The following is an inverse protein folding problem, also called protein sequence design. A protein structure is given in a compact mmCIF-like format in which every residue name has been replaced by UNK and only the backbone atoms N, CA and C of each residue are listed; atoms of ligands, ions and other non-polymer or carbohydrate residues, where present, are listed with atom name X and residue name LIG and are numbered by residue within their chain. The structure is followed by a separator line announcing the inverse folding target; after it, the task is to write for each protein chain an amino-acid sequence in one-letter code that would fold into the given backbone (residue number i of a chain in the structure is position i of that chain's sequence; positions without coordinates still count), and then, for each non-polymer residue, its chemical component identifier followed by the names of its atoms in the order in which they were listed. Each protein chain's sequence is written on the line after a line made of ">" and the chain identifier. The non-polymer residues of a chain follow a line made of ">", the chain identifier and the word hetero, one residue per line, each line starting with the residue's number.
data_IF_233188038417
#
_entry.id   IF_233188038417
#
_cell.length_a   1.000
_cell.length_b   1.000
_cell.length_c   1.000
_cell.angle_alpha   90.00
_cell.angle_beta   90.00
_cell.angle_gamma   90.00
#
_symmetry.space_group_name_H-M   'P 1'
#
loop_
_entity.id
_entity.type
_entity.pdbx_description
1 polymer ?
#
# COMPACT_ATOMS: atom_id res chain seq x y z
N UNK A 1 -0.53 -50.84 57.90
CA UNK A 1 0.06 -50.63 56.15
C UNK A 1 -1.14 -49.92 55.26
N UNK A 2 -1.07 -48.83 54.41
CA UNK A 2 -2.14 -48.18 53.75
C UNK A 2 -2.32 -46.72 55.00
N UNK A 3 -2.10 -45.56 54.17
CA UNK A 3 -2.42 -44.17 55.13
C UNK A 3 -1.25 -43.29 54.85
N UNK A 4 -0.26 -43.92 54.41
CA UNK A 4 1.21 -42.95 54.40
C UNK A 4 0.93 -42.59 52.75
N UNK A 5 0.20 -42.68 51.75
CA UNK A 5 0.02 -42.09 50.49
C UNK A 5 -0.95 -40.74 50.30
N UNK A 6 -1.66 -40.15 51.20
CA UNK A 6 -2.81 -39.18 51.19
C UNK A 6 -1.92 -37.43 51.22
N UNK A 7 -0.57 -37.43 51.38
CA UNK A 7 -0.06 -35.77 52.14
C UNK A 7 0.97 -35.22 50.61
N UNK A 8 1.07 -35.82 49.68
CA UNK A 8 2.04 -35.71 48.49
C UNK A 8 1.52 -35.38 47.20
N UNK A 9 -0.41 -34.99 47.20
CA UNK A 9 -0.53 -34.84 45.94
C UNK A 9 -1.04 -33.33 45.74
N UNK A 10 -1.30 -32.81 46.96
CA UNK A 10 -1.97 -31.63 46.94
C UNK A 10 -1.50 -30.14 46.63
N UNK A 11 -0.23 -30.25 46.91
CA UNK A 11 0.97 -28.82 46.56
C UNK A 11 1.78 -28.94 45.52
N UNK A 12 1.51 -29.83 44.62
CA UNK A 12 1.56 -29.59 43.04
C UNK A 12 0.90 -28.71 41.51
N UNK A 13 -0.76 -29.18 42.36
CA UNK A 13 -1.66 -28.88 41.43
C UNK A 13 -1.82 -26.81 41.72
N UNK A 14 -1.29 -26.73 42.52
CA UNK A 14 -1.79 -25.01 43.03
C UNK A 14 -0.46 -24.05 42.17
N UNK A 15 0.66 -24.39 42.02
CA UNK A 15 2.06 -23.54 41.73
C UNK A 15 2.09 -23.75 39.93
N UNK A 16 0.78 -24.08 39.24
CA UNK A 16 1.30 -24.78 37.71
C UNK A 16 -0.33 -23.70 37.52
N UNK A 17 -0.91 -23.57 38.04
CA UNK A 17 -2.41 -22.40 37.96
C UNK A 17 -1.68 -21.22 37.93
N UNK A 18 -0.94 -20.58 38.40
CA UNK A 18 -0.17 -19.18 38.95
C UNK A 18 0.79 -18.60 37.85
N UNK A 19 1.05 -19.49 36.68
CA UNK A 19 2.26 -19.30 35.81
C UNK A 19 1.38 -19.31 34.61
N UNK A 20 0.60 -19.79 34.14
CA UNK A 20 -0.48 -20.04 33.14
C UNK A 20 -1.03 -18.28 33.09
N UNK A 21 -1.44 -17.53 34.20
CA UNK A 21 -2.60 -16.41 33.91
C UNK A 21 -1.34 -15.15 33.53
N UNK A 22 -0.58 -15.37 33.91
CA UNK A 22 0.46 -13.99 33.06
C UNK A 22 0.88 -13.56 32.03
N UNK A 23 0.25 -14.77 30.88
CA UNK A 23 0.34 -14.43 29.48
C UNK A 23 -1.06 -14.14 28.37
N UNK A 24 -1.97 -12.96 29.05
CA UNK A 24 -3.38 -12.75 28.69
C UNK A 24 -2.99 -11.31 28.61
N UNK A 25 -1.97 -10.60 29.53
CA UNK A 25 -1.61 -9.24 30.02
C UNK A 25 -0.79 -8.37 28.90
N UNK A 26 -1.38 -8.85 27.41
CA UNK A 26 -0.70 -8.23 26.44
C UNK A 26 -2.24 -8.05 25.77
N UNK A 27 -2.69 -6.67 26.87
CA UNK A 27 -3.66 -5.69 26.24
C UNK A 27 -3.11 -4.36 25.31
N UNK A 28 -3.56 -4.47 24.40
CA UNK A 28 -2.60 -3.64 23.21
C UNK A 28 -3.17 -2.01 23.86
N UNK A 29 -2.19 -1.51 24.00
CA UNK A 29 -2.01 -0.51 23.63
C UNK A 29 -2.42 0.03 22.66
N UNK A 30 -3.45 0.49 21.95
CA UNK A 30 -3.95 1.76 21.61
C UNK A 30 -3.20 2.77 21.39
N UNK A 31 -2.28 3.25 21.06
CA UNK A 31 -1.53 4.03 21.12
C UNK A 31 -2.52 4.91 19.86
N UNK A 32 -3.30 5.64 20.67
CA UNK A 32 -4.07 6.74 19.83
C UNK A 32 -2.68 7.86 19.39
N UNK A 33 -2.48 7.60 18.74
CA UNK A 33 -1.45 8.21 17.34
C UNK A 33 -2.31 10.14 17.82
N UNK A 34 -1.16 10.54 18.89
CA UNK A 34 -1.73 12.51 18.33
C UNK A 34 -1.99 12.72 16.94
N UNK A 35 -2.98 13.52 16.58
CA UNK A 35 -2.54 14.00 15.39
C UNK A 35 -1.90 15.05 15.10
N UNK A 36 -0.80 15.08 14.50
CA UNK A 36 -0.25 15.88 14.07
C UNK A 36 -0.63 16.76 13.13
N UNK A 37 -0.43 18.15 13.83
CA UNK A 37 -1.62 19.02 13.14
C UNK A 37 -0.47 18.95 11.21
N UNK A 38 -1.50 18.81 10.33
CA UNK A 38 -1.17 18.60 9.35
C UNK A 38 -0.12 19.98 8.37
N UNK A 39 0.66 19.62 8.01
CA UNK A 39 1.99 20.56 7.57
C UNK A 39 1.21 21.39 6.13
N UNK A 40 0.78 22.67 6.19
CA UNK A 40 0.18 23.13 4.97
C UNK A 40 -1.16 23.08 4.84
N UNK A 41 -1.03 23.72 3.96
CA UNK A 41 -3.31 23.68 3.93
C UNK A 41 -4.19 22.58 3.21
N UNK A 42 -5.04 22.17 4.44
CA UNK A 42 -5.76 21.21 3.40
C UNK A 42 -6.43 21.26 2.58
N UNK A 43 -6.33 20.56 1.27
CA UNK A 43 -7.05 20.33 0.53
C UNK A 43 -8.27 19.73 0.70
N UNK A 44 -9.49 20.13 -0.96
CA UNK A 44 -10.56 19.15 -0.64
C UNK A 44 -10.45 17.43 -1.03
N UNK A 45 -11.29 16.41 -0.78
CA UNK A 45 -10.84 15.32 -0.89
C UNK A 45 -11.32 14.94 -2.22
N UNK A 46 -10.46 13.95 -3.10
CA UNK A 46 -9.85 13.96 -4.31
C UNK A 46 -11.30 13.13 -4.52
N UNK A 47 -12.25 12.41 -3.65
CA UNK A 47 -12.47 11.79 -3.96
C UNK A 47 -14.25 11.95 -3.72
N UNK A 48 -14.04 12.93 -2.85
CA UNK A 48 -15.27 13.88 -2.31
C UNK A 48 -15.27 13.78 -0.48
N UNK A 49 -15.80 14.86 0.26
CA UNK A 49 -16.03 15.18 1.64
C UNK A 49 -16.53 13.80 2.51
N UNK A 50 -17.28 12.74 1.53
CA UNK A 50 -17.85 11.28 2.47
C UNK A 50 -17.01 10.11 2.60
N UNK A 51 -15.77 10.48 2.13
CA UNK A 51 -14.65 9.14 2.08
C UNK A 51 -13.53 9.84 3.01
N UNK A 52 -13.01 8.99 3.66
CA UNK A 52 -11.60 8.95 4.54
C UNK A 52 -10.46 8.35 3.51
N UNK A 53 -9.47 9.18 3.65
CA UNK A 53 -8.07 8.85 3.32
C UNK A 53 -7.35 8.26 3.72
N UNK A 54 -7.08 7.03 3.55
CA UNK A 54 -5.67 6.15 4.08
C UNK A 54 -4.68 6.19 3.26
N UNK A 55 -3.46 6.47 4.44
CA UNK A 55 -1.85 6.35 4.20
C UNK A 55 -1.44 4.68 3.62
N UNK A 56 -0.51 4.71 3.27
CA UNK A 56 0.43 2.98 2.96
C UNK A 56 0.77 2.75 4.20
N UNK A 57 0.60 3.12 5.33
CA UNK A 57 0.38 2.81 6.63
C UNK A 57 -0.93 2.07 7.14
N UNK A 58 -1.80 2.87 6.73
CA UNK A 58 -3.86 2.50 6.79
C UNK A 58 -4.10 3.63 8.02
N UNK A 59 -3.42 4.56 8.01
CA UNK A 59 -3.46 5.69 9.11
C UNK A 59 -4.65 6.80 8.12
N UNK A 60 -5.37 7.42 8.62
CA UNK A 60 -6.59 8.62 8.18
C UNK A 60 -5.86 9.54 7.98
N UNK A 61 -5.84 10.29 6.98
CA UNK A 61 -4.52 11.13 6.54
C UNK A 61 -5.43 12.55 5.70
N UNK A 62 -4.76 13.68 6.13
CA UNK A 62 -5.63 14.53 5.39
C UNK A 62 -4.80 15.00 3.88
N UNK A 63 -5.24 15.16 2.86
CA UNK A 63 -4.14 15.71 1.86
C UNK A 63 -3.61 17.13 1.80
N UNK A 64 -2.71 17.93 1.67
CA UNK A 64 -2.45 19.04 1.85
C UNK A 64 -1.46 19.38 0.89
N UNK A 65 -1.24 20.64 0.91
CA UNK A 65 -0.49 21.35 -0.45
C UNK A 65 0.86 20.89 -0.26
N UNK A 66 1.39 20.54 0.27
CA UNK A 66 2.37 19.86 0.54
C UNK A 66 2.99 18.27 -0.10
N UNK A 67 1.74 17.90 -0.39
CA UNK A 67 1.78 16.59 -0.95
C UNK A 67 1.64 16.41 -2.08
N UNK A 68 2.31 15.40 -3.51
CA UNK A 68 2.40 15.74 -4.38
C UNK A 68 1.16 16.19 -5.47
N UNK A 69 1.54 16.73 -6.22
CA UNK A 69 0.07 17.69 -6.85
C UNK A 69 -0.74 16.32 -7.71
N UNK A 70 -0.47 14.73 -7.68
CA UNK A 70 -0.89 14.17 -8.44
C UNK A 70 -2.67 13.45 -7.37
N UNK A 71 -1.89 13.49 -6.20
CA UNK A 71 -2.53 13.65 -4.84
C UNK A 71 -3.74 14.52 -4.50
N UNK A 72 -3.78 15.75 -4.99
CA UNK A 72 -4.09 16.50 -4.73
C UNK A 72 -5.25 16.65 -5.97
N UNK A 73 -5.15 15.88 -6.88
CA UNK A 73 -6.22 15.98 -7.77
C UNK A 73 -7.72 15.87 -7.57
N UNK A 74 -8.56 16.46 -8.21
CA UNK A 74 -10.09 15.43 -8.19
C UNK A 74 -9.94 14.81 -8.79
N UNK A 75 -10.70 13.61 -8.17
CA UNK A 75 -10.83 12.65 -8.77
C UNK A 75 -12.44 12.27 -9.67
N UNK A 76 -12.26 11.92 -11.11
CA UNK A 76 -13.68 12.24 -11.90
C UNK A 76 -14.11 10.86 -12.16
N UNK A 77 -13.53 9.77 -11.90
CA UNK A 77 -13.44 7.77 -11.67
C UNK A 77 -14.15 7.16 -10.61
N UNK A 78 -15.48 7.40 -10.38
CA UNK A 78 -16.11 6.55 -9.05
C UNK A 78 -15.00 5.02 -8.99
N UNK A 79 -14.19 4.66 -9.80
CA UNK A 79 -13.60 3.37 -9.50
C UNK A 79 -12.36 3.70 -9.14
N UNK A 80 -11.58 4.58 -9.22
CA UNK A 80 -10.50 5.12 -8.76
C UNK A 80 -10.70 4.83 -7.17
N UNK A 81 -9.94 3.82 -7.13
CA UNK A 81 -9.78 3.69 -5.29
C UNK A 81 -8.44 3.87 -4.22
N UNK A 82 -7.34 3.94 -5.31
CA UNK A 82 -5.70 4.13 -4.75
C UNK A 82 -5.37 4.67 -6.13
N UNK A 83 -4.40 5.76 -4.93
CA UNK A 83 -3.52 6.61 -6.13
C UNK A 83 -1.78 5.80 -5.52
N UNK A 84 -0.88 5.74 -5.91
CA UNK A 84 0.60 4.85 -6.03
C UNK A 84 1.48 6.24 -6.53
N UNK A 85 2.43 6.99 -5.70
CA UNK A 85 2.98 7.82 -6.05
C UNK A 85 4.95 6.83 -5.99
N UNK A 86 5.33 6.94 -6.93
CA UNK A 86 6.66 6.18 -6.93
C UNK A 86 7.66 7.12 -7.25
N UNK A 87 8.80 7.48 -6.01
CA UNK A 87 10.00 7.69 -6.72
C UNK A 87 11.15 6.84 -6.39
N UNK A 88 12.53 6.80 -6.67
CA UNK A 88 13.46 5.92 -6.02
C UNK A 88 13.88 6.12 -4.96
N UNK A 89 13.10 7.34 -4.30
CA UNK A 89 13.48 7.59 -2.74
C UNK A 89 12.08 7.42 -1.86
N UNK A 90 10.92 7.26 -2.32
CA UNK A 90 9.58 7.01 -1.61
C UNK A 90 8.43 6.46 -2.82
N UNK A 91 7.75 5.56 -1.66
CA UNK A 91 6.85 4.92 -1.99
C UNK A 91 5.08 5.27 -1.45
N UNK A 92 4.77 6.21 -1.77
CA UNK A 92 3.36 6.44 -1.28
C UNK A 92 2.19 6.40 -1.32
N UNK A 93 1.05 5.75 -1.07
CA UNK A 93 -0.22 5.54 -1.60
C UNK A 93 -1.13 6.16 -0.71
N UNK A 94 -2.33 6.57 -1.68
CA UNK A 94 -3.47 7.26 -1.14
C UNK A 94 -4.74 6.02 -1.31
N UNK A 95 -5.71 5.85 -0.28
CA UNK A 95 -6.70 4.90 -0.50
C UNK A 95 -7.62 6.01 -0.49
N UNK A 96 -7.95 6.46 -1.38
CA UNK A 96 -9.53 7.94 -1.52
C UNK A 96 -10.84 7.62 -1.60
N UNK A 97 -10.63 5.94 -2.10
CA UNK A 97 -12.22 5.71 -1.91
C UNK A 97 -12.53 4.22 -1.19
N UNK A 98 -13.67 3.96 -0.82
CA UNK A 98 -14.12 2.87 -0.42
C UNK A 98 -13.55 1.93 1.36
N UNK A 99 -12.60 2.75 1.99
CA UNK A 99 -12.16 2.50 3.10
C UNK A 99 -13.38 1.98 3.64
N UNK A 100 -14.35 2.43 4.23
CA UNK A 100 -15.65 1.00 4.92
C UNK A 100 -15.66 -0.58 4.41
N UNK A 101 -15.07 -0.68 2.97
CA UNK A 101 -14.99 -1.85 2.65
C UNK A 101 -13.94 -2.83 2.11
N UNK A 102 -13.44 -2.15 1.85
CA UNK A 102 -11.84 -2.65 1.74
C UNK A 102 -10.41 -1.71 1.78
N UNK A 103 -9.27 -2.34 2.06
CA UNK A 103 -8.17 -1.72 2.68
C UNK A 103 -7.01 -2.75 2.11
N UNK A 104 -6.23 -2.13 1.65
CA UNK A 104 -5.07 -2.67 1.11
C UNK A 104 -4.14 -3.12 2.63
N UNK A 105 -3.30 -4.33 2.61
CA UNK A 105 -2.42 -4.91 4.01
C UNK A 105 -1.60 -3.93 3.74
N UNK A 106 -0.60 -3.47 4.70
CA UNK A 106 0.65 -2.45 5.04
C UNK A 106 1.67 -3.79 4.34
N UNK A 107 2.68 -3.56 3.47
CA UNK A 107 3.95 -4.27 2.87
C UNK A 107 4.79 -3.25 3.01
N UNK A 108 5.47 -2.72 3.82
CA UNK A 108 6.44 -1.87 3.74
C UNK A 108 7.99 -2.82 2.94
N UNK A 109 8.26 -3.98 3.39
CA UNK A 109 8.89 -4.10 2.45
C UNK A 109 8.79 -4.39 0.96
N UNK A 110 7.59 -4.82 0.81
CA UNK A 110 7.52 -4.08 -0.88
C UNK A 110 7.32 -3.19 -1.30
N UNK A 111 6.96 -2.10 -0.74
CA UNK A 111 6.91 -0.51 -0.77
C UNK A 111 8.51 -0.41 -1.27
N UNK A 112 9.33 -0.68 0.14
CA UNK A 112 10.64 -0.02 -0.32
C UNK A 112 11.28 -0.99 -1.80
N UNK A 113 11.39 -2.25 -1.53
CA UNK A 113 11.69 -3.06 -3.20
C UNK A 113 11.38 -2.29 -4.37
N UNK A 114 10.52 -1.69 -4.51
CA UNK A 114 9.64 -1.12 -5.47
C UNK A 114 10.07 0.24 -5.90
N UNK A 115 10.24 1.14 -4.89
CA UNK A 115 11.45 2.49 -4.64
C UNK A 115 12.64 2.06 -5.18
N UNK A 116 13.30 1.02 -4.56
CA UNK A 116 14.41 0.44 -4.88
C UNK A 116 14.92 -0.18 -6.75
N UNK A 117 14.27 -0.60 -6.66
CA UNK A 117 14.07 -1.13 -8.18
C UNK A 117 14.06 -0.05 -9.07
N UNK A 118 13.45 1.13 -8.92
CA UNK A 118 13.67 2.58 -9.70
C UNK A 118 15.07 2.98 -9.85
N UNK A 119 15.77 2.92 -9.07
CA UNK A 119 16.90 3.48 -9.14
C UNK A 119 17.78 2.89 -10.51
N UNK A 120 17.48 1.68 -10.99
CA UNK A 120 18.03 1.49 -12.49
C UNK A 120 17.72 2.02 -13.62
N UNK A 121 16.68 3.60 -13.16
CA UNK A 121 16.10 4.31 -14.62
C UNK A 121 16.35 5.41 -14.12
N UNK A 122 17.44 6.09 -13.27
CA UNK A 122 17.28 7.31 -13.07
C UNK A 122 18.26 7.80 -13.60
N UNK A 123 18.30 7.76 -15.12
CA UNK A 123 19.15 8.41 -16.01
C UNK A 123 18.28 9.58 -16.47
N UNK A 124 17.09 9.95 -16.25
CA UNK A 124 16.54 10.78 -16.82
C UNK A 124 15.82 11.59 -15.98
N UNK A 125 15.39 12.98 -15.61
CA UNK A 125 14.26 13.21 -15.09
C UNK A 125 13.25 12.82 -16.22
N UNK A 126 12.01 12.20 -15.40
CA UNK A 126 10.87 11.72 -16.13
C UNK A 126 10.07 11.69 -15.68
N UNK A 127 8.84 11.96 -16.00
CA UNK A 127 7.59 11.37 -15.10
C UNK A 127 6.09 10.48 -16.26
N UNK A 128 5.68 10.07 -15.47
CA UNK A 128 5.11 8.48 -16.11
C UNK A 128 4.08 8.51 -15.18
N UNK A 129 2.97 7.69 -16.12
CA UNK A 129 1.96 7.13 -15.48
C UNK A 129 0.81 5.93 -15.67
N UNK A 130 0.45 5.62 -14.96
CA UNK A 130 -0.35 4.25 -15.94
C UNK A 130 -1.08 3.75 -14.75
N UNK A 131 -2.59 3.34 -15.53
CA UNK A 131 -3.63 3.21 -14.61
C UNK A 131 -4.02 0.89 -14.97
N UNK A 132 -3.99 0.85 -13.78
CA UNK A 132 -4.56 -1.00 -13.38
C UNK A 132 -5.78 -0.78 -13.18
N UNK A 133 -6.31 -1.65 -13.53
CA UNK A 133 -7.71 -2.47 -13.61
C UNK A 133 -7.42 -3.35 -12.36
N UNK A 134 -7.84 -3.80 -11.63
CA UNK A 134 -8.19 -4.85 -10.44
C UNK A 134 -9.26 -5.13 -10.69
N UNK A 135 -9.63 -6.63 -10.94
CA UNK A 135 -10.89 -7.39 -10.95
C UNK A 135 -11.16 -8.32 -9.49
N UNK A 136 -12.03 -8.49 -9.01
CA UNK A 136 -11.59 -9.57 -7.61
C UNK A 136 -12.78 -10.79 -7.78
N UNK A 137 -12.75 -11.92 -7.67
CA UNK A 137 -13.51 -12.88 -7.02
C UNK A 137 -14.25 -12.01 -6.03
N UNK A 138 -15.84 -12.59 -6.58
CA UNK A 138 -17.59 -11.67 -5.83
C UNK A 138 -17.63 -12.94 -4.71
N UNK A 139 -17.07 -13.79 -4.77
CA UNK A 139 -16.73 -14.71 -3.08
C UNK A 139 -16.07 -14.83 -2.59
N UNK A 140 -14.80 -14.59 -3.03
CA UNK A 140 -13.67 -15.07 -1.81
C UNK A 140 -12.59 -13.61 -2.09
N UNK A 141 -12.71 -12.44 -2.74
CA UNK A 141 -12.13 -11.11 -2.54
C UNK A 141 -10.67 -11.36 -2.87
N UNK A 142 -10.21 -12.40 -3.58
CA UNK A 142 -9.16 -12.81 -4.19
C UNK A 142 -9.31 -12.11 -5.56
N UNK A 143 -7.83 -11.58 -6.09
CA UNK A 143 -7.61 -10.72 -7.35
C UNK A 143 -7.96 -11.92 -8.31
N UNK A 144 -8.67 -11.76 -9.24
CA UNK A 144 -8.90 -12.65 -10.32
C UNK A 144 -8.71 -11.76 -12.04
N UNK A 145 -8.26 -10.70 -11.57
CA UNK A 145 -7.38 -10.17 -13.18
C UNK A 145 -6.82 -8.40 -12.46
N UNK A 146 -5.85 -8.65 -13.49
CA UNK A 146 -4.89 -7.35 -13.15
C UNK A 146 -4.28 -7.26 -14.35
N UNK A 147 -4.83 -5.80 -15.21
CA UNK A 147 -3.89 -5.10 -16.32
C UNK A 147 -4.38 -4.09 -16.52
N UNK A 148 -3.77 -3.31 -17.40
CA UNK A 148 -4.03 -1.72 -17.60
C UNK A 148 -4.99 -1.64 -18.21
N UNK A 149 -5.83 -0.52 -17.73
CA UNK A 149 -6.88 0.13 -18.47
C UNK A 149 -6.76 0.78 -19.54
N UNK A 150 -6.89 2.10 -19.82
CA UNK A 150 -6.52 2.91 -20.61
C UNK A 150 -5.20 3.89 -20.97
N UNK A 151 -4.43 3.47 -19.58
CA UNK A 151 -3.16 4.12 -19.59
C UNK A 151 -2.05 3.37 -19.18
N UNK A 152 -1.32 2.86 -20.34
CA UNK A 152 -0.14 2.15 -20.19
C UNK A 152 1.38 3.40 -19.72
N UNK A 153 2.02 2.85 -19.04
CA UNK A 153 3.52 3.84 -19.44
C UNK A 153 4.17 3.52 -20.53
N UNK A 154 4.97 4.76 -21.21
CA UNK A 154 5.54 5.17 -22.23
C UNK A 154 6.67 3.66 -22.47
N UNK A 155 7.14 3.49 -20.96
CA UNK A 155 8.60 3.10 -20.78
C UNK A 155 7.85 1.17 -20.31
N UNK A 156 8.27 0.04 -21.58
CA UNK A 156 7.98 -0.90 -21.32
C UNK A 156 8.23 -1.78 -19.93
N UNK A 157 9.45 -1.00 -19.09
CA UNK A 157 9.83 -1.74 -17.97
C UNK A 157 9.57 -0.95 -16.86
N UNK A 158 9.00 0.28 -16.92
CA UNK A 158 7.95 1.29 -15.71
C UNK A 158 6.81 0.66 -15.63
N UNK A 159 6.29 0.08 -17.16
CA UNK A 159 5.10 -0.96 -17.20
C UNK A 159 5.41 -2.32 -15.78
N UNK A 160 5.95 -3.03 -16.32
CA UNK A 160 6.73 -4.43 -15.68
C UNK A 160 6.41 -3.95 -13.74
N UNK A 161 7.76 -3.03 -13.44
CA UNK A 161 7.31 -2.53 -12.06
C UNK A 161 5.84 -1.85 -11.31
N UNK A 162 4.89 -1.86 -12.49
CA UNK A 162 3.82 -1.19 -11.71
C UNK A 162 3.03 -2.38 -11.70
N UNK A 163 3.09 -3.22 -13.17
CA UNK A 163 2.57 -5.05 -12.83
C UNK A 163 2.92 -5.92 -11.41
N UNK A 164 4.35 -5.81 -11.42
CA UNK A 164 4.96 -6.55 -10.30
C UNK A 164 4.49 -5.90 -9.18
N UNK A 165 4.18 -4.64 -9.02
CA UNK A 165 3.68 -3.63 -7.47
C UNK A 165 2.19 -4.58 -7.18
N UNK A 166 1.55 -4.36 -8.11
CA UNK A 166 0.33 -4.89 -8.19
C UNK A 166 -0.48 -5.71 -7.63
N UNK A 167 0.35 -6.97 -8.35
CA UNK A 167 0.34 -8.36 -8.02
C UNK A 167 0.83 -8.94 -6.71
N UNK A 168 1.56 -8.35 -5.85
CA UNK A 168 2.01 -8.11 -4.46
C UNK A 168 0.99 -8.11 -3.45
N UNK A 169 -0.13 -7.06 -3.91
CA UNK A 169 -0.83 -6.83 -2.67
C UNK A 169 -1.76 -7.37 -2.27
N UNK A 170 -2.34 -7.38 -0.79
CA UNK A 170 -2.93 -8.14 -0.18
C UNK A 170 -3.99 -7.16 0.26
N UNK A 171 -5.38 -7.49 0.38
CA UNK A 171 -6.38 -6.98 0.24
C UNK A 171 -7.18 -7.48 1.85
N UNK A 172 -7.88 -6.36 2.47
CA UNK A 172 -8.43 -6.73 3.67
C UNK A 172 -9.96 -6.62 3.16
N UNK A 173 -11.13 -7.36 4.04
CA UNK A 173 -12.58 -6.77 3.13
C UNK A 173 -13.03 -6.53 4.67
N UNK A 174 -13.99 -5.68 4.74
CA UNK A 174 -15.04 -5.83 5.79
C UNK A 174 -15.97 -6.81 5.67
N UNK A 175 -16.07 -7.43 5.32
CA UNK A 175 -17.10 -8.70 5.44
C UNK A 175 -17.02 -9.77 4.32
N UNK A 176 -17.66 -10.71 4.94
CA UNK A 176 -17.04 -12.32 4.22
C UNK A 176 -17.33 -12.06 2.79
N UNK A 177 -18.47 -11.65 2.54
CA UNK A 177 -18.49 -11.51 0.92
C UNK A 177 -17.87 -10.32 0.82
N UNK A 178 -17.29 -9.96 -0.69
CA UNK A 178 -16.38 -8.81 -1.07
C UNK A 178 -17.64 -7.93 -1.68
N UNK A 179 -18.19 -6.58 -0.93
CA UNK A 179 -18.81 -5.44 -1.83
C UNK A 179 -18.20 -5.01 -2.85
N UNK A 180 -16.78 -4.65 -2.85
CA UNK A 180 -15.93 -4.26 -3.92
C UNK A 180 -15.41 -5.18 -4.44
N UNK A 181 -15.52 -4.97 -6.08
CA UNK A 181 -15.22 -6.18 -6.83
C UNK A 181 -14.30 -5.95 -8.06
N UNK A 182 -14.03 -4.94 -8.28
CA UNK A 182 -13.74 -3.74 -9.30
C UNK A 182 -13.14 -2.37 -8.28
N UNK A 183 -12.29 -1.96 -8.95
CA UNK A 183 -11.48 -0.96 -8.49
C UNK A 183 -10.30 -0.74 -9.88
N UNK A 184 -9.42 0.69 -9.50
CA UNK A 184 -8.99 1.08 -10.31
C UNK A 184 -7.91 1.54 -9.56
N UNK A 185 -6.02 1.58 -9.72
CA UNK A 185 -4.82 2.27 -9.26
C UNK A 185 -4.39 3.07 -10.32
N UNK A 186 -4.35 3.97 -9.77
CA UNK A 186 -3.40 5.62 -10.84
C UNK A 186 -2.41 5.48 -10.08
N UNK A 187 -1.58 5.20 -10.95
CA UNK A 187 0.23 4.95 -10.59
C UNK A 187 0.53 6.35 -11.28
N UNK A 188 1.61 6.98 -10.28
CA UNK A 188 2.85 8.09 -10.80
C UNK A 188 3.90 8.06 -10.70
N UNK A 189 5.13 7.62 -11.73
CA UNK A 189 6.53 7.12 -11.55
C UNK A 189 7.19 8.47 -11.61
N UNK A 190 8.01 9.01 -10.98
CA UNK A 190 8.90 9.80 -11.28
C UNK A 190 10.17 9.40 -10.93
N UNK A 191 10.92 9.68 -12.47
CA UNK A 191 12.49 8.98 -12.42
C UNK A 191 13.18 10.60 -12.26
N UNK A 192 14.27 10.43 -11.48
CA UNK A 192 15.19 11.77 -11.30
C UNK A 192 16.39 11.53 -11.66
N UNK A 193 17.57 12.05 -12.33
CA UNK A 193 18.43 12.02 -13.03
C UNK A 193 19.65 12.23 -11.93
N UNK A 194 20.13 11.01 -11.71
CA UNK A 194 21.05 10.73 -10.41
C UNK A 194 22.27 10.43 -11.51
N UNK A 195 22.69 10.02 -12.74
CA UNK A 195 23.72 9.37 -13.11
C UNK A 195 24.60 10.51 -13.35
N UNK A 196 24.01 11.81 -13.62
CA UNK A 196 24.69 12.76 -14.22
C UNK A 196 24.70 12.75 -16.08
N UNK A 197 23.88 11.63 -16.57
CA UNK A 197 23.56 11.53 -17.87
C UNK A 197 23.06 12.24 -18.74
N UNK A 198 23.62 12.59 -19.74
CA UNK A 198 22.82 13.86 -20.47
C UNK A 198 21.27 12.80 -21.09
N UNK A 199 20.51 13.78 -21.63
CA UNK A 199 19.09 12.98 -22.07
C UNK A 199 19.15 12.94 -23.54
N UNK A 200 20.62 13.07 -24.06
CA UNK A 200 20.46 12.54 -25.38
C UNK A 200 21.34 11.00 -25.53
N UNK A 201 22.09 11.00 -24.43
CA UNK A 201 22.83 9.39 -24.66
C UNK A 201 21.96 8.69 -24.28
N UNK A 202 20.83 9.13 -23.03
CA UNK A 202 19.72 8.16 -22.71
C UNK A 202 18.93 7.51 -23.66
N UNK A 203 18.33 8.11 -24.63
CA UNK A 203 17.71 8.34 -25.57
C UNK A 203 18.64 7.40 -26.81
N UNK A 204 19.43 7.54 -26.78
CA UNK A 204 20.33 6.87 -27.89
C UNK A 204 20.21 5.32 -26.93
N UNK A 205 20.23 4.94 -25.60
CA UNK A 205 20.21 3.50 -25.10
C UNK A 205 19.25 3.20 -25.17
N UNK A 206 17.75 3.51 -25.24
CA UNK A 206 16.77 3.95 -25.01
C UNK A 206 16.47 3.17 -26.41
N UNK A 207 16.54 3.80 -27.33
CA UNK A 207 16.46 3.45 -28.96
C UNK A 207 16.71 2.25 -29.58
N UNK A 208 17.92 1.94 -28.68
CA UNK A 208 18.93 0.47 -29.13
C UNK A 208 18.12 -0.48 -28.50
N UNK A 209 17.39 -0.41 -27.21
CA UNK A 209 16.94 -1.40 -26.16
C UNK A 209 15.42 -1.75 -27.23
N UNK A 210 14.59 -0.57 -27.48
CA UNK A 210 13.66 -0.96 -28.16
C UNK A 210 13.43 -1.75 -29.45
N UNK A 211 14.63 -1.55 -30.17
CA UNK A 211 14.73 -2.47 -31.44
C UNK A 211 15.64 -3.87 -31.53
N UNK A 212 15.57 -4.05 -30.33
CA UNK A 212 15.81 -5.81 -30.06
C UNK A 212 14.97 -6.61 -29.00
#
# INVERSE_FOLDING_TARGET
>A
MREFYRRSVSTLFAAIALTVISAVLNCASSQKQIATEPKGEVVPNPAGENESILDEEGNEVKITTIDPPFFQSISKDSTEYFRVYITSDAYKVRQIRGTKFIHRKIDRGGDALISEELLKYNKINFTDDGIILVILNGNTGAVETIRFNTRVPRINDLAKVIQNDVTRWAMEHSEEKPVVTKYQIHYMIRLENRSGSTRDKVKEELRKEVRK
#
